data_IF_691091957697
#
_entry.id   IF_691091957697
#
_cell.length_a   1.000
_cell.length_b   1.000
_cell.length_c   1.000
_cell.angle_alpha   90.00
_cell.angle_beta   90.00
_cell.angle_gamma   90.00
#
_symmetry.space_group_name_H-M   'P 1'
#
loop_
_entity.id
_entity.type
_entity.pdbx_description
1 polymer ?
#
# COMPACT_ATOMS: atom_id res chain seq x y z
N UNK A 1 58.41 -1.06 -42.46
CA UNK A 1 56.69 -0.11 -42.39
C UNK A 1 55.61 -1.22 -41.86
N UNK A 2 55.35 -0.75 -40.63
CA UNK A 2 54.06 -1.12 -39.88
C UNK A 2 53.09 -1.11 -40.06
N UNK A 3 51.80 -1.75 -40.39
CA UNK A 3 50.86 -1.39 -40.14
C UNK A 3 50.25 -2.77 -39.59
N UNK A 4 49.92 -2.55 -38.10
CA UNK A 4 49.03 -3.87 -37.74
C UNK A 4 47.53 -2.59 -36.94
N UNK A 5 46.43 -3.47 -37.49
CA UNK A 5 45.10 -3.02 -36.67
C UNK A 5 45.13 -2.81 -35.46
N UNK A 6 44.94 -1.87 -35.12
CA UNK A 6 44.17 -1.49 -33.49
C UNK A 6 42.24 -1.19 -33.95
N UNK A 7 42.23 -2.67 -32.76
CA UNK A 7 40.41 -2.58 -32.19
C UNK A 7 40.92 -1.08 -31.21
N UNK A 8 39.53 -0.57 -31.43
CA UNK A 8 39.16 0.44 -29.82
C UNK A 8 38.57 -0.36 -28.83
N UNK A 9 38.33 -0.73 -28.05
CA UNK A 9 37.91 -1.29 -26.96
C UNK A 9 37.65 0.06 -26.23
N UNK A 10 35.71 0.18 -25.87
CA UNK A 10 36.10 1.29 -24.60
C UNK A 10 35.91 0.86 -23.49
N UNK A 11 36.38 1.78 -22.72
CA UNK A 11 36.48 1.47 -20.78
C UNK A 11 35.34 2.24 -20.49
N UNK A 12 34.82 1.83 -19.84
CA UNK A 12 33.47 2.87 -18.72
C UNK A 12 34.64 2.51 -17.40
N UNK A 13 34.91 3.83 -17.05
CA UNK A 13 35.63 4.12 -15.62
C UNK A 13 34.43 4.15 -14.59
N UNK A 14 34.18 3.46 -13.95
CA UNK A 14 33.71 3.06 -12.45
C UNK A 14 34.39 3.86 -11.36
N UNK A 15 33.85 5.52 -11.30
CA UNK A 15 34.75 5.52 -9.84
C UNK A 15 33.94 5.29 -8.42
N UNK A 16 34.47 5.00 -7.44
CA UNK A 16 34.01 4.56 -6.30
C UNK A 16 34.41 6.09 -5.45
N UNK A 17 33.44 6.50 -4.86
CA UNK A 17 33.76 7.77 -3.87
C UNK A 17 33.58 6.82 -2.61
N UNK A 18 35.03 6.59 -1.42
CA UNK A 18 34.34 6.25 -0.29
C UNK A 18 34.64 7.19 0.57
N UNK A 19 33.30 7.89 1.14
CA UNK A 19 33.67 9.24 2.29
C UNK A 19 32.98 8.48 3.72
N UNK A 20 33.98 9.40 4.41
CA UNK A 20 34.09 8.75 5.94
C UNK A 20 33.40 9.60 6.32
N UNK A 21 32.82 9.14 7.38
CA UNK A 21 31.54 9.44 7.98
C UNK A 21 31.51 10.36 9.41
N UNK A 22 30.56 11.15 9.35
CA UNK A 22 30.28 12.14 10.19
C UNK A 22 29.29 11.85 11.04
N UNK A 23 29.40 11.28 12.41
CA UNK A 23 28.08 10.78 13.07
C UNK A 23 26.98 12.10 13.99
N UNK A 24 26.02 11.52 13.51
CA UNK A 24 24.68 11.83 14.11
C UNK A 24 24.25 10.53 13.46
N UNK A 25 24.64 9.21 13.84
CA UNK A 25 23.60 8.28 12.85
C UNK A 25 22.59 8.57 13.59
N UNK A 26 21.24 7.89 12.69
CA UNK A 26 19.91 7.54 13.28
C UNK A 26 19.91 6.25 14.53
N UNK A 27 20.03 6.20 15.54
CA UNK A 27 19.77 5.32 16.44
C UNK A 27 19.68 3.85 15.56
N UNK A 28 20.56 3.14 15.51
CA UNK A 28 20.77 2.39 14.12
C UNK A 28 19.27 1.24 14.38
N UNK A 29 19.16 1.54 13.56
CA UNK A 29 17.14 1.12 13.17
C UNK A 29 17.32 -0.15 13.52
N UNK A 30 16.27 -0.59 14.10
CA UNK A 30 16.02 -1.93 14.94
C UNK A 30 15.91 -3.15 13.50
N UNK A 31 16.73 -4.05 13.86
CA UNK A 31 16.92 -4.71 12.83
C UNK A 31 15.34 -5.48 11.55
N UNK A 32 15.18 -5.56 10.56
CA UNK A 32 14.49 -6.52 10.17
C UNK A 32 14.53 -7.81 10.21
N UNK A 33 12.78 -8.26 9.78
CA UNK A 33 12.87 -9.91 9.67
C UNK A 33 13.47 -10.37 8.26
N UNK A 34 13.95 -11.14 8.41
CA UNK A 34 15.25 -11.82 7.52
C UNK A 34 14.62 -12.52 6.42
N UNK A 35 13.16 -13.12 6.31
CA UNK A 35 12.57 -13.56 5.39
C UNK A 35 10.74 -13.57 5.81
N UNK A 36 10.13 -13.37 4.73
CA UNK A 36 8.71 -13.43 5.21
C UNK A 36 8.16 -14.23 6.03
N UNK A 37 6.92 -14.19 7.37
CA UNK A 37 6.86 -15.09 8.29
C UNK A 37 5.14 -14.89 7.88
N UNK A 38 4.81 -16.03 7.89
CA UNK A 38 3.60 -16.80 7.47
C UNK A 38 2.69 -17.39 8.39
N UNK A 39 1.41 -16.51 8.79
CA UNK A 39 1.20 -17.25 9.98
C UNK A 39 -0.06 -18.20 9.07
N UNK A 40 0.17 -19.63 9.76
CA UNK A 40 -1.01 -20.73 9.06
C UNK A 40 -1.94 -20.72 9.53
N UNK A 41 -1.77 -20.77 11.25
CA UNK A 41 -2.44 -21.24 12.04
C UNK A 41 -3.62 -20.55 12.71
N UNK A 42 -4.76 -20.34 12.76
CA UNK A 42 -5.89 -19.24 12.96
C UNK A 42 -6.98 -19.85 13.88
N UNK A 43 -7.55 -19.28 14.89
CA UNK A 43 -8.73 -19.21 15.64
C UNK A 43 -9.82 -18.39 14.90
N UNK A 44 -10.98 -19.03 14.15
CA UNK A 44 -11.90 -17.35 14.15
C UNK A 44 -13.17 -18.03 14.22
N UNK A 45 -13.85 -16.99 14.64
CA UNK A 45 -15.39 -16.62 15.03
C UNK A 45 -16.40 -15.95 14.15
N UNK A 46 -17.54 -15.91 14.17
CA UNK A 46 -18.26 -15.16 14.20
C UNK A 46 -19.37 -16.02 13.51
N UNK A 47 -20.75 -15.01 12.64
CA UNK A 47 -20.67 -13.86 12.54
C UNK A 47 -21.55 -13.22 13.29
N UNK A 48 -21.18 -11.67 13.78
CA UNK A 48 -21.87 -10.86 14.36
C UNK A 48 -22.67 -10.31 13.59
N UNK A 49 -23.96 -9.34 13.68
CA UNK A 49 -24.50 -8.42 13.01
C UNK A 49 -23.91 -7.22 13.25
N UNK A 50 -23.54 -6.54 12.14
CA UNK A 50 -23.36 -5.04 12.27
C UNK A 50 -24.11 -4.39 11.18
N UNK A 51 -24.13 -2.80 11.59
CA UNK A 51 -24.52 -1.75 10.64
C UNK A 51 -23.21 -1.35 9.48
N UNK A 52 -23.65 -1.01 8.29
CA UNK A 52 -22.85 -0.32 7.44
C UNK A 52 -21.61 0.75 8.15
N UNK A 53 -21.87 1.35 8.96
CA UNK A 53 -21.45 2.40 9.66
C UNK A 53 -20.78 2.08 10.62
N UNK A 54 -21.25 0.92 11.07
CA UNK A 54 -20.55 0.20 13.16
C UNK A 54 -19.73 -0.51 12.68
N UNK A 55 -18.26 -0.35 12.16
CA UNK A 55 -17.22 -0.70 12.27
C UNK A 55 -16.53 -0.95 13.48
N UNK A 56 -16.97 0.23 14.45
CA UNK A 56 -16.08 0.88 16.11
C UNK A 56 -16.67 -0.81 17.37
N UNK A 57 -17.80 -0.99 16.72
CA UNK A 57 -18.67 -2.03 17.34
C UNK A 57 -17.50 -3.32 18.08
N UNK A 58 -17.38 -2.91 19.23
CA UNK A 58 -16.24 -4.32 19.86
C UNK A 58 -17.45 -5.88 20.05
N UNK A 59 -17.49 -6.81 19.45
CA UNK A 59 -18.14 -8.02 19.67
C UNK A 59 -17.52 -9.36 21.16
N UNK A 60 -16.33 -8.40 21.08
CA UNK A 60 -15.42 -9.83 22.33
C UNK A 60 -15.45 -8.83 23.30
N UNK A 61 -16.17 -7.65 23.67
CA UNK A 61 -16.14 -7.32 25.37
C UNK A 61 -15.94 -8.18 26.45
N UNK A 62 -17.17 -9.39 26.24
CA UNK A 62 -17.54 -10.06 27.36
C UNK A 62 -16.20 -10.82 27.95
N UNK A 63 -14.84 -10.83 26.69
CA UNK A 63 -14.07 -11.99 27.15
C UNK A 63 -12.73 -10.47 26.80
N UNK A 64 -12.16 -9.56 27.41
CA UNK A 64 -11.35 -8.36 27.08
C UNK A 64 -11.31 -7.67 26.04
N UNK A 65 -12.08 -7.65 24.73
CA UNK A 65 -12.80 -7.01 23.83
C UNK A 65 -11.40 -7.08 22.89
N UNK A 66 -11.56 -6.04 21.75
CA UNK A 66 -10.73 -6.37 20.75
C UNK A 66 -8.87 -6.52 20.72
N UNK A 67 -8.93 -5.74 21.97
CA UNK A 67 -8.17 -5.42 22.21
C UNK A 67 -7.22 -6.84 23.35
N UNK A 68 -7.78 -6.95 24.32
CA UNK A 68 -7.46 -8.18 25.01
C UNK A 68 -7.77 -9.57 24.67
N UNK A 69 -8.30 -9.79 23.73
CA UNK A 69 -8.68 -11.53 24.01
C UNK A 69 -7.90 -12.45 24.01
N UNK A 70 -8.08 -13.23 23.80
CA UNK A 70 -6.87 -14.43 23.81
C UNK A 70 -8.23 -15.89 23.84
N UNK A 71 -8.25 -15.86 22.94
CA UNK A 71 -9.39 -16.82 22.59
C UNK A 71 -8.47 -18.60 22.78
N UNK A 72 -9.46 -19.58 22.80
CA UNK A 72 -9.25 -20.98 22.74
C UNK A 72 -10.21 -21.35 21.70
N UNK A 73 -10.18 -22.86 21.17
CA UNK A 73 -11.24 -23.45 20.87
C UNK A 73 -12.37 -23.48 21.47
N UNK A 74 -13.51 -23.41 20.68
CA UNK A 74 -15.17 -23.86 21.36
C UNK A 74 -15.29 -22.44 21.93
N UNK A 75 -14.70 -21.49 22.88
CA UNK A 75 -15.21 -20.46 23.01
C UNK A 75 -16.11 -19.91 22.39
N UNK A 76 -16.88 -19.04 22.95
CA UNK A 76 -18.62 -18.89 22.95
C UNK A 76 -18.76 -17.28 22.88
N UNK A 77 -19.20 -16.79 21.86
CA UNK A 77 -19.78 -15.53 21.84
C UNK A 77 -21.24 -15.29 21.65
N UNK A 78 -22.16 -14.70 22.23
CA UNK A 78 -23.55 -14.37 21.84
C UNK A 78 -23.95 -13.89 20.38
N UNK A 79 -24.28 -14.47 20.01
CA UNK A 79 -24.90 -13.49 17.98
C UNK A 79 -26.37 -13.54 17.94
N UNK A 80 -26.59 -12.58 17.74
CA UNK A 80 -28.31 -12.53 16.99
C UNK A 80 -28.55 -13.93 15.48
N UNK A 81 -27.45 -13.97 14.81
CA UNK A 81 -26.92 -14.08 13.63
C UNK A 81 -27.46 -16.08 13.30
N UNK A 82 -26.70 -16.44 14.00
CA UNK A 82 -26.81 -18.26 14.24
C UNK A 82 -27.60 -18.76 15.46
N UNK A 83 -28.43 -19.79 14.41
CA UNK A 83 -28.88 -20.76 15.59
C UNK A 83 -28.27 -21.08 17.18
N UNK A 84 -29.52 -20.80 17.75
CA UNK A 84 -29.24 -21.26 18.79
C UNK A 84 -28.45 -20.12 19.66
N UNK A 85 -28.05 -18.71 19.20
CA UNK A 85 -27.74 -17.47 19.49
C UNK A 85 -26.02 -17.29 19.82
N UNK A 86 -25.24 -18.00 19.54
CA UNK A 86 -24.19 -18.27 19.66
C UNK A 86 -22.86 -19.01 18.75
N UNK A 87 -21.89 -17.86 18.51
CA UNK A 87 -20.86 -18.65 17.80
C UNK A 87 -19.92 -18.72 18.60
N UNK A 88 -18.74 -20.20 17.83
CA UNK A 88 -17.66 -20.40 18.73
C UNK A 88 -16.42 -20.19 17.90
N UNK A 89 -15.30 -19.98 18.60
CA UNK A 89 -14.07 -19.79 18.37
C UNK A 89 -13.64 -21.48 17.31
N UNK A 90 -13.46 -21.48 16.39
CA UNK A 90 -13.06 -22.44 15.11
C UNK A 90 -11.59 -22.62 14.73
N UNK A 91 -10.94 -23.54 14.65
CA UNK A 91 -9.34 -23.73 14.32
C UNK A 91 -9.61 -23.93 12.78
N UNK A 92 -8.94 -23.11 11.89
CA UNK A 92 -8.66 -22.16 10.38
C UNK A 92 -7.11 -22.49 9.77
N UNK A 93 -7.21 -23.06 8.92
CA UNK A 93 -5.89 -22.99 8.48
C UNK A 93 -5.90 -21.81 7.22
N UNK A 94 -4.57 -21.46 6.48
CA UNK A 94 -4.26 -20.75 5.67
C UNK A 94 -4.40 -21.85 4.55
N UNK A 95 -5.03 -21.40 3.34
CA UNK A 95 -5.08 -21.85 2.09
C UNK A 95 -4.49 -21.23 1.21
N UNK A 96 -3.77 -21.38 0.27
CA UNK A 96 -3.40 -20.53 -1.20
C UNK A 96 -3.44 -19.21 -0.73
N UNK A 97 -2.78 -19.08 0.90
CA UNK A 97 -2.41 -17.67 1.63
C UNK A 97 -3.25 -16.87 1.82
N UNK A 98 -4.58 -17.66 1.40
CA UNK A 98 -6.08 -16.51 2.36
C UNK A 98 -6.60 -17.81 3.69
N UNK A 99 -7.17 -16.55 4.57
CA UNK A 99 -7.76 -17.23 5.53
C UNK A 99 -9.50 -17.14 5.33
N UNK A 100 -9.82 -18.51 4.79
CA UNK A 100 -11.31 -18.13 4.84
C UNK A 100 -12.32 -18.64 5.95
N UNK A 101 -12.83 -17.63 6.02
CA UNK A 101 -14.16 -18.18 7.16
C UNK A 101 -15.38 -18.62 6.88
N UNK A 102 -15.78 -19.61 7.72
CA UNK A 102 -17.67 -19.89 7.16
C UNK A 102 -18.07 -20.04 8.06
N UNK A 103 -19.68 -19.16 8.44
CA UNK A 103 -20.61 -19.14 8.97
C UNK A 103 -21.56 -20.61 9.09
N UNK A 104 -21.28 -21.50 10.18
CA UNK A 104 -21.84 -22.05 10.31
C UNK A 104 -23.63 -22.17 11.09
N UNK A 105 -24.52 -22.87 11.21
CA UNK A 105 -25.88 -22.60 11.46
C UNK A 105 -26.56 -21.20 11.19
N UNK A 106 -26.44 -20.51 10.16
CA UNK A 106 -26.62 -18.63 9.96
C UNK A 106 -27.73 -19.38 9.00
N UNK A 107 -29.12 -18.60 9.08
CA UNK A 107 -29.84 -18.57 7.56
C UNK A 107 -29.89 -17.17 6.95
N UNK A 108 -28.68 -17.70 5.87
CA UNK A 108 -28.68 -16.24 5.20
C UNK A 108 -29.70 -15.96 4.55
N UNK A 109 -30.70 -16.71 4.47
CA UNK A 109 -31.79 -16.09 3.03
C UNK A 109 -33.44 -15.83 4.35
N UNK A 110 -33.11 -16.02 5.21
CA UNK A 110 -34.12 -15.58 6.16
C UNK A 110 -33.81 -14.64 6.85
N UNK A 111 -32.31 -14.07 6.80
CA UNK A 111 -31.88 -12.71 7.19
C UNK A 111 -32.10 -11.82 6.54
N UNK A 112 -31.96 -12.41 4.67
CA UNK A 112 -31.96 -11.22 3.67
C UNK A 112 -33.86 -11.00 3.78
N UNK A 113 -34.84 -12.34 3.75
CA UNK A 113 -36.23 -12.21 3.87
C UNK A 113 -36.59 -11.21 4.73
N UNK A 114 -36.00 -11.13 6.25
CA UNK A 114 -36.77 -10.58 6.72
C UNK A 114 -35.91 -8.52 7.13
N UNK A 115 -34.63 -8.54 6.70
CA UNK A 115 -33.99 -7.15 7.02
C UNK A 115 -33.00 -6.69 6.03
N UNK A 116 -33.70 -7.50 4.51
CA UNK A 116 -33.30 -7.50 3.04
C UNK A 116 -31.52 -7.40 3.38
N UNK A 117 -30.68 -6.44 2.66
CA UNK A 117 -29.08 -6.19 2.55
C UNK A 117 -28.93 -6.14 3.85
N UNK A 118 -29.29 -5.65 4.61
CA UNK A 118 -28.82 -5.22 6.13
C UNK A 118 -28.83 -6.50 7.08
N UNK A 119 -29.52 -7.68 6.82
CA UNK A 119 -29.55 -8.76 7.49
C UNK A 119 -28.51 -9.40 7.23
N UNK A 120 -27.72 -9.17 5.85
CA UNK A 120 -26.67 -9.68 5.51
C UNK A 120 -25.47 -9.51 6.29
N UNK A 121 -25.08 -7.99 6.61
CA UNK A 121 -24.30 -7.63 7.12
C UNK A 121 -23.73 -7.93 8.16
N UNK A 122 -22.49 -8.68 7.92
CA UNK A 122 -21.74 -9.30 9.42
C UNK A 122 -20.05 -9.04 9.43
N UNK A 123 -20.20 -9.38 10.85
CA UNK A 123 -18.46 -9.42 11.19
C UNK A 123 -17.80 -10.30 11.43
N UNK A 124 -17.10 -11.09 11.23
CA UNK A 124 -15.72 -12.31 12.21
C UNK A 124 -14.60 -11.39 12.38
N UNK A 125 -13.89 -12.51 13.12
CA UNK A 125 -12.86 -12.62 13.81
C UNK A 125 -11.76 -13.42 12.94
N UNK A 126 -10.53 -13.19 13.03
CA UNK A 126 -9.61 -14.12 13.06
C UNK A 126 -8.83 -13.55 14.38
N UNK A 127 -7.71 -14.48 14.93
CA UNK A 127 -7.24 -14.90 15.90
C UNK A 127 -5.83 -15.63 15.57
N UNK A 128 -4.79 -15.00 15.67
CA UNK A 128 -3.52 -15.99 15.57
C UNK A 128 -2.35 -15.85 16.71
N UNK A 129 -1.90 -16.55 17.01
CA UNK A 129 -0.05 -16.09 17.77
C UNK A 129 1.16 -16.52 16.78
N UNK A 130 2.18 -15.77 16.59
CA UNK A 130 3.03 -16.28 15.88
C UNK A 130 4.27 -15.91 17.10
N UNK A 131 5.66 -16.36 16.63
CA UNK A 131 7.19 -16.10 17.13
C UNK A 131 8.12 -14.97 16.68
N UNK A 132 8.52 -14.05 17.39
CA UNK A 132 9.52 -13.94 16.64
C UNK A 132 10.92 -13.67 18.01
N UNK A 133 12.07 -13.76 17.10
CA UNK A 133 13.50 -14.31 17.86
C UNK A 133 13.82 -13.29 18.65
N UNK A 134 14.05 -11.99 18.30
CA UNK A 134 14.46 -10.68 18.93
C UNK A 134 12.93 -9.91 18.38
N UNK A 135 13.21 -8.61 19.15
CA UNK A 135 12.61 -7.33 18.36
C UNK A 135 13.22 -6.37 17.34
N UNK A 136 12.49 -6.45 16.54
CA UNK A 136 12.43 -6.66 15.33
C UNK A 136 11.10 -5.37 14.69
N UNK A 137 12.01 -4.68 13.58
CA UNK A 137 11.20 -3.76 12.26
C UNK A 137 10.46 -4.88 11.73
N UNK A 138 9.39 -4.62 11.12
CA UNK A 138 8.51 -5.64 9.87
C UNK A 138 7.19 -4.38 9.58
N UNK A 139 7.08 -4.86 7.83
CA UNK A 139 6.17 -4.56 7.40
C UNK A 139 5.07 -5.55 7.58
N UNK A 140 3.30 -5.25 7.80
CA UNK A 140 2.29 -5.78 7.88
C UNK A 140 1.39 -5.78 7.02
N UNK A 141 1.21 -6.59 5.76
CA UNK A 141 0.34 -6.46 4.90
C UNK A 141 -0.85 -7.49 5.56
N UNK A 142 -1.94 -6.41 5.41
CA UNK A 142 -3.41 -6.77 5.75
C UNK A 142 -4.55 -6.93 4.81
N UNK A 143 -4.97 -7.90 3.75
CA UNK A 143 -5.76 -7.78 2.67
C UNK A 143 -7.15 -7.96 3.22
N UNK A 144 -8.21 -7.37 2.25
CA UNK A 144 -9.28 -7.56 2.34
C UNK A 144 -10.23 -7.37 4.05
N UNK A 145 -9.23 -6.67 4.70
CA UNK A 145 -9.90 -6.08 6.70
C UNK A 145 -9.76 -5.23 6.12
N UNK A 146 -10.91 -4.45 7.07
CA UNK A 146 -10.64 -3.06 7.22
C UNK A 146 -9.72 -2.37 8.41
N UNK A 147 -9.34 -3.58 9.58
CA UNK A 147 -8.86 -3.56 11.05
C UNK A 147 -8.29 -5.11 11.31
N UNK A 148 -6.86 -4.65 11.93
CA UNK A 148 -6.25 -5.50 12.88
C UNK A 148 -6.07 -5.02 14.04
N UNK A 149 -5.07 -5.82 14.93
CA UNK A 149 -4.38 -5.36 16.37
C UNK A 149 -3.58 -6.51 15.99
N UNK A 150 -2.34 -5.96 16.11
CA UNK A 150 -1.24 -6.55 17.28
C UNK A 150 -1.13 -6.43 18.54
N UNK A 151 -0.22 -7.10 19.61
CA UNK A 151 -0.11 -7.10 20.32
C UNK A 151 -1.29 -6.04 21.65
N UNK A 152 -2.46 -5.66 20.82
CA UNK A 152 -3.49 -5.33 21.36
C UNK A 152 -3.68 -3.72 20.64
N UNK A 153 -2.75 -3.15 19.69
CA UNK A 153 -2.29 -2.35 19.11
C UNK A 153 -3.37 -2.22 17.80
N UNK A 154 -3.93 -1.23 17.66
CA UNK A 154 -4.96 -1.41 16.62
C UNK A 154 -4.49 -0.58 15.51
N UNK A 155 -4.62 -0.98 13.89
CA UNK A 155 -4.29 -0.54 12.42
C UNK A 155 -5.12 -1.03 11.64
N UNK A 156 -5.23 -0.80 10.39
CA UNK A 156 -6.07 -0.70 8.80
C UNK A 156 -5.39 -1.31 8.25
N UNK A 157 -6.36 -2.23 7.69
CA UNK A 157 -5.88 -2.68 6.86
C UNK A 157 -6.25 -2.46 5.03
N UNK A 158 -5.56 -3.04 4.14
CA UNK A 158 -6.36 -2.93 2.76
C UNK A 158 -7.21 -3.51 2.42
N UNK A 159 -8.57 -2.99 2.78
CA UNK A 159 -9.98 -3.55 2.65
C UNK A 159 -10.23 -3.57 1.44
N UNK A 160 -9.77 -3.53 0.16
CA UNK A 160 -9.73 -3.31 -1.00
C UNK A 160 -8.77 -4.58 -1.82
N UNK A 161 -7.72 -5.03 -1.15
CA UNK A 161 -6.87 -5.96 -1.10
C UNK A 161 -5.70 -5.14 -3.21
N UNK A 162 -5.84 -4.02 -2.77
CA UNK A 162 -4.76 -3.76 -4.09
C UNK A 162 -3.15 -3.63 -3.94
N UNK A 163 -3.26 -4.45 -2.68
CA UNK A 163 -1.53 -4.35 -2.20
C UNK A 163 -0.42 -2.88 -1.90
N UNK A 164 -1.42 -2.23 -1.62
CA UNK A 164 -1.23 -0.40 -1.88
C UNK A 164 -0.60 -0.52 0.24
N UNK A 165 -1.10 -0.74 1.01
CA UNK A 165 -0.93 -0.63 2.40
C UNK A 165 -0.04 -1.73 2.95
N UNK A 166 1.39 -1.11 3.05
CA UNK A 166 2.44 -1.68 3.97
C UNK A 166 2.59 -0.96 5.45
N UNK A 167 2.09 -1.45 6.71
CA UNK A 167 1.99 -1.13 7.54
C UNK A 167 3.20 -1.15 8.80
N UNK A 168 4.39 -0.04 8.54
CA UNK A 168 5.54 -0.70 9.77
C UNK A 168 5.16 -0.94 10.98
N UNK A 169 5.48 -1.77 11.43
CA UNK A 169 5.61 -1.94 12.78
C UNK A 169 6.92 -2.60 13.65
N UNK A 170 6.16 -2.64 15.13
CA UNK A 170 7.62 -3.46 15.78
C UNK A 170 7.24 -4.59 16.46
N UNK A 171 7.75 -5.80 15.89
CA UNK A 171 7.50 -6.59 16.67
C UNK A 171 8.17 -7.26 18.20
N UNK A 172 7.79 -7.62 19.05
CA UNK A 172 8.45 -7.81 20.52
C UNK A 172 8.54 -9.45 20.16
N UNK A 173 10.04 -9.77 20.95
CA UNK A 173 10.77 -10.52 21.56
C UNK A 173 9.62 -11.78 21.67
N UNK A 174 9.49 -12.79 21.95
CA UNK A 174 8.53 -13.82 21.88
C UNK A 174 7.38 -13.68 21.36
N UNK A 175 6.35 -13.60 21.71
CA UNK A 175 5.04 -14.54 21.74
C UNK A 175 4.02 -12.86 20.71
N UNK A 176 3.79 -13.03 19.57
CA UNK A 176 2.49 -11.87 19.00
C UNK A 176 1.76 -12.29 18.85
N UNK A 177 0.76 -11.29 18.93
CA UNK A 177 -0.51 -12.02 18.98
C UNK A 177 -1.16 -11.13 18.17
N UNK A 178 -1.56 -11.82 16.97
CA UNK A 178 -2.72 -10.82 15.86
C UNK A 178 -4.20 -11.23 16.00
N UNK A 179 -5.18 -10.09 15.98
CA UNK A 179 -6.94 -9.96 15.43
C UNK A 179 -6.91 -9.35 14.47
N UNK A 180 -7.31 -10.55 13.50
CA UNK A 180 -7.66 -9.40 12.27
C UNK A 180 -9.46 -9.24 12.28
N UNK A 181 -10.42 -8.14 12.34
CA UNK A 181 -11.87 -7.76 11.63
C UNK A 181 -11.87 -8.17 10.68
N UNK A 182 -12.75 -9.05 10.05
CA UNK A 182 -13.34 -9.49 8.49
C UNK A 182 -14.87 -8.67 8.28
N UNK A 183 -15.26 -8.69 7.42
CA UNK A 183 -16.06 -8.37 7.23
C UNK A 183 -17.13 -8.95 5.63
N UNK A 184 -18.38 -9.50 6.01
CA UNK A 184 -19.23 -10.06 5.21
C UNK A 184 -19.46 -11.66 5.36
N UNK A 185 -20.14 -12.22 4.97
CA UNK A 185 -20.99 -13.93 4.81
C UNK A 185 -19.97 -14.75 4.61
N UNK A 186 -19.12 -14.47 3.35
CA UNK A 186 -17.87 -15.62 3.65
C UNK A 186 -16.96 -15.40 3.47
N UNK A 187 -16.51 -14.23 4.35
CA UNK A 187 -15.03 -13.37 3.78
C UNK A 187 -13.90 -14.55 3.91
N UNK A 188 -12.63 -13.38 3.17
CA UNK A 188 -11.69 -14.08 3.36
C UNK A 188 -10.71 -13.22 3.68
N UNK A 189 -9.15 -13.01 4.18
CA UNK A 189 -8.18 -11.88 4.18
C UNK A 189 -7.09 -12.74 3.95
N UNK A 190 -5.95 -11.89 3.69
CA UNK A 190 -4.40 -12.43 4.08
C UNK A 190 -3.68 -11.79 4.38
N UNK A 191 -3.03 -12.38 5.54
CA UNK A 191 -1.95 -12.15 6.88
C UNK A 191 -0.55 -11.75 6.38
N UNK A 192 0.37 -11.07 5.90
CA UNK A 192 1.55 -11.42 5.54
C UNK A 192 2.72 -10.44 6.68
N UNK A 193 3.69 -10.79 7.05
CA UNK A 193 4.65 -10.40 8.09
C UNK A 193 5.82 -10.17 7.23
N UNK A 194 6.25 -8.88 6.86
CA UNK A 194 7.02 -8.70 5.23
C UNK A 194 8.79 -8.65 5.79
N UNK A 195 9.46 -8.76 5.79
CA UNK A 195 11.17 -7.74 5.99
C UNK A 195 10.99 -6.20 5.25
N UNK A 196 11.16 -5.20 5.94
CA UNK A 196 11.11 -3.72 5.62
C UNK A 196 12.47 -3.68 5.02
N UNK A 197 12.64 -3.53 3.52
CA UNK A 197 13.86 -3.09 2.70
C UNK A 197 14.51 -2.13 3.19
N UNK A 198 14.43 -0.74 3.97
CA UNK A 198 15.00 -0.07 4.41
C UNK A 198 14.33 0.64 5.33
N UNK A 199 15.18 1.34 6.24
CA UNK A 199 14.97 2.52 7.25
C UNK A 199 13.47 3.45 6.92
N UNK A 200 14.28 4.18 5.71
CA UNK A 200 13.46 4.69 4.81
C UNK A 200 13.08 3.61 3.39
N UNK A 201 11.94 3.74 2.93
CA UNK A 201 11.65 2.99 1.87
C UNK A 201 10.63 3.41 0.65
N UNK A 202 10.45 3.71 -0.63
CA UNK A 202 8.94 3.70 -1.32
C UNK A 202 8.27 3.04 -1.22
N UNK A 203 7.21 2.69 -1.33
CA UNK A 203 6.32 2.04 -1.50
C UNK A 203 5.55 2.25 -2.93
N UNK A 204 6.17 1.24 -3.98
CA UNK A 204 6.16 1.62 -5.44
C UNK A 204 4.82 1.36 -6.29
N UNK A 205 4.23 0.50 -5.01
CA UNK A 205 2.53 -0.01 -5.66
C UNK A 205 1.59 0.69 -5.50
N UNK A 206 1.69 2.04 -4.55
CA UNK A 206 0.62 3.02 -4.75
C UNK A 206 1.13 4.18 -5.47
N UNK A 207 2.06 4.49 -6.36
CA UNK A 207 2.55 5.06 -6.72
C UNK A 207 1.28 6.27 -7.70
N UNK A 208 1.54 7.55 -7.27
CA UNK A 208 0.59 8.26 -8.32
C UNK A 208 1.27 9.14 -9.53
N UNK A 209 1.23 8.50 -10.68
CA UNK A 209 1.99 8.77 -11.77
C UNK A 209 1.29 10.06 -13.15
N UNK A 210 0.81 10.68 -13.65
CA UNK A 210 0.80 11.10 -14.76
C UNK A 210 1.39 10.12 -16.06
N UNK A 211 0.84 10.73 -17.26
CA UNK A 211 1.04 10.22 -18.64
C UNK A 211 1.88 11.38 -19.22
N UNK A 212 2.52 10.87 -19.80
CA UNK A 212 3.15 11.93 -20.95
C UNK A 212 2.26 12.33 -22.26
N UNK A 213 1.91 12.90 -22.87
CA UNK A 213 0.81 13.34 -24.45
C UNK A 213 2.02 13.67 -25.17
N UNK A 214 1.75 13.23 -26.01
CA UNK A 214 2.80 12.92 -27.78
C UNK A 214 2.39 15.19 -28.20
N UNK A 215 3.53 15.88 -27.72
CA UNK A 215 2.91 17.23 -28.50
C UNK A 215 2.73 18.12 -27.03
N UNK A 216 2.60 17.75 -26.05
CA UNK A 216 2.31 18.42 -24.83
C UNK A 216 3.22 18.60 -23.78
N UNK A 217 3.33 19.33 -23.12
CA UNK A 217 4.48 19.79 -21.83
C UNK A 217 4.44 18.99 -20.77
N UNK A 218 4.96 18.12 -20.17
CA UNK A 218 4.43 17.45 -19.06
C UNK A 218 4.90 18.79 -17.67
N UNK A 219 3.68 19.23 -17.23
CA UNK A 219 3.64 20.13 -15.70
C UNK A 219 2.99 19.19 -14.30
N UNK A 220 3.48 18.68 -14.30
CA UNK A 220 2.57 17.18 -13.35
C UNK A 220 3.29 17.39 -12.04
N UNK A 221 2.30 15.98 -11.50
CA UNK A 221 2.57 15.71 -10.08
C UNK A 221 2.72 14.12 -9.56
N UNK A 222 3.96 14.05 -9.19
CA UNK A 222 3.76 12.34 -8.58
C UNK A 222 3.62 12.27 -7.61
N UNK A 223 2.55 10.99 -6.93
CA UNK A 223 2.35 10.89 -5.37
C UNK A 223 3.52 9.52 -5.14
N UNK A 224 4.19 9.88 -4.11
CA UNK A 224 5.17 9.23 -3.96
C UNK A 224 5.03 8.71 -2.45
N UNK A 225 4.86 7.23 -2.31
CA UNK A 225 4.19 7.14 -0.82
C UNK A 225 5.68 6.49 -0.10
N UNK A 226 5.92 7.25 1.22
CA UNK A 226 7.48 7.21 1.13
C UNK A 226 6.99 6.49 2.79
N UNK A 227 7.89 5.41 3.46
CA UNK A 227 7.36 4.79 4.84
C UNK A 227 8.85 4.99 5.68
N UNK A 228 8.42 5.54 6.89
CA UNK A 228 9.29 5.43 7.66
C UNK A 228 9.35 4.13 8.73
N UNK A 229 10.42 2.85 8.70
CA UNK A 229 10.27 1.74 9.40
C UNK A 229 10.59 1.55 10.49
N UNK A 230 11.11 2.65 10.95
CA UNK A 230 12.21 3.04 12.34
C UNK A 230 11.18 3.82 13.44
N UNK A 231 11.38 3.98 15.02
CA UNK A 231 10.84 3.61 15.92
C UNK A 231 11.08 5.45 15.92
N UNK A 232 11.84 6.09 15.30
CA UNK A 232 12.76 7.58 15.04
C UNK A 232 11.57 8.40 14.67
N UNK A 233 11.47 9.71 14.68
CA UNK A 233 10.69 10.88 13.70
C UNK A 233 12.11 10.84 12.90
N UNK A 234 11.95 10.94 11.69
CA UNK A 234 12.81 11.65 10.66
C UNK A 234 12.60 12.76 10.04
N UNK A 235 13.49 13.94 10.10
CA UNK A 235 13.52 15.10 9.82
C UNK A 235 14.31 15.57 8.18
N UNK A 236 13.43 16.56 7.51
CA UNK A 236 14.01 16.84 5.95
C UNK A 236 14.61 16.34 5.44
N UNK A 237 13.59 15.04 5.00
CA UNK A 237 13.40 14.08 4.13
C UNK A 237 13.07 14.29 2.90
N UNK A 238 14.16 14.34 1.81
CA UNK A 238 14.44 14.49 0.34
C UNK A 238 14.05 13.64 -0.57
N UNK A 239 12.59 14.00 -1.15
CA UNK A 239 11.90 13.07 -2.30
C UNK A 239 12.32 13.62 -3.66
N UNK A 240 13.07 13.23 -4.31
CA UNK A 240 13.82 13.56 -5.60
C UNK A 240 13.44 13.06 -6.58
N UNK A 241 13.01 13.19 -7.98
CA UNK A 241 12.37 13.18 -8.93
C UNK A 241 13.37 13.68 -10.33
N UNK A 242 13.98 12.69 -11.15
CA UNK A 242 14.44 13.05 -12.17
C UNK A 242 14.70 11.79 -13.56
N UNK A 243 15.53 11.76 -14.28
CA UNK A 243 15.56 11.03 -15.39
C UNK A 243 16.06 11.79 -16.65
N UNK A 244 16.38 10.68 -17.50
CA UNK A 244 16.96 10.92 -19.07
C UNK A 244 16.36 12.43 -19.95
N UNK A 245 14.59 11.94 -19.88
CA UNK A 245 13.99 13.28 -20.28
C UNK A 245 12.68 14.29 -19.18
N UNK A 246 13.83 13.90 -17.91
CA UNK A 246 12.76 14.92 -16.80
C UNK A 246 13.66 15.62 -15.69
N UNK A 247 13.57 17.26 -15.58
CA UNK A 247 14.05 17.52 -15.14
C UNK A 247 14.30 17.07 -13.22
N UNK A 248 15.16 17.62 -12.60
CA UNK A 248 15.39 17.16 -11.55
C UNK A 248 14.73 18.27 -10.46
N UNK A 249 13.48 17.44 -9.92
CA UNK A 249 12.86 18.00 -9.15
C UNK A 249 12.90 17.33 -7.45
N UNK A 250 12.34 18.08 -6.90
CA UNK A 250 12.18 17.91 -5.05
C UNK A 250 10.77 18.45 -4.33
N UNK A 251 10.90 17.99 -3.22
CA UNK A 251 10.02 18.06 -2.21
C UNK A 251 10.62 17.55 -1.17
N UNK A 252 10.85 18.57 -0.34
CA UNK A 252 11.30 18.47 1.13
C UNK A 252 10.12 18.03 1.90
N UNK A 253 10.48 16.59 3.06
CA UNK A 253 9.61 16.40 3.57
C UNK A 253 10.12 16.70 5.23
N UNK A 254 9.39 18.16 5.85
CA UNK A 254 9.65 18.32 7.51
C UNK A 254 10.07 17.19 8.24
N UNK A 255 9.18 16.69 8.25
CA UNK A 255 8.78 15.27 9.34
C UNK A 255 8.32 14.20 8.57
N UNK A 256 8.77 13.22 9.38
CA UNK A 256 7.70 11.66 9.03
C UNK A 256 8.29 11.10 9.83
N UNK A 257 6.74 10.89 10.75
CA UNK A 257 6.79 10.04 11.97
C UNK A 257 7.42 8.71 12.25
N UNK A 258 7.52 7.93 13.44
CA UNK A 258 8.05 6.74 13.09
C UNK A 258 6.66 6.07 12.85
N UNK A 259 7.12 4.60 12.49
CA UNK A 259 6.12 3.73 11.88
C UNK A 259 4.89 4.34 11.43
N UNK A 260 4.99 5.06 10.17
CA UNK A 260 4.36 5.92 9.29
C UNK A 260 4.72 5.41 7.87
N UNK A 261 3.63 6.18 7.36
CA UNK A 261 3.69 6.07 5.52
C UNK A 261 3.30 7.40 5.09
N UNK A 262 3.67 8.34 4.13
CA UNK A 262 2.61 9.64 3.49
C UNK A 262 3.13 9.50 2.33
N UNK A 263 2.13 9.86 1.45
CA UNK A 263 2.13 9.92 0.53
C UNK A 263 2.52 11.63 0.18
N UNK A 264 3.96 11.18 0.03
CA UNK A 264 4.92 12.73 -0.92
C UNK A 264 4.24 13.13 -2.49
N UNK A 265 3.65 14.19 -2.56
CA UNK A 265 3.39 14.99 -3.86
C UNK A 265 4.97 15.26 -4.36
N UNK A 266 5.59 15.42 -5.37
CA UNK A 266 6.84 15.65 -5.87
C UNK A 266 6.63 15.76 -7.08
N UNK A 267 6.90 17.56 -7.50
CA UNK A 267 6.26 17.78 -9.15
C UNK A 267 7.58 16.71 -10.34
N UNK A 268 6.68 16.73 -11.52
CA UNK A 268 7.70 16.31 -12.24
C UNK A 268 7.11 16.87 -13.50
N UNK A 269 8.55 17.06 -14.33
CA UNK A 269 8.47 17.77 -15.85
C UNK A 269 9.06 17.18 -16.60
N UNK A 270 9.31 17.73 -18.05
CA UNK A 270 10.30 17.17 -18.85
C UNK A 270 10.97 18.49 -19.00
N UNK A 271 12.61 18.37 -19.29
CA UNK A 271 13.41 18.95 -19.72
C UNK A 271 13.02 20.00 -20.74
N UNK A 272 13.51 20.68 -20.72
CA UNK A 272 13.30 22.33 -21.43
C UNK A 272 13.59 21.64 -22.82
N UNK A 273 14.64 21.09 -23.19
CA UNK A 273 15.41 20.90 -24.68
C UNK A 273 14.87 19.43 -25.11
N UNK A 274 14.08 18.89 -24.05
CA UNK A 274 13.07 17.36 -24.88
C UNK A 274 11.41 17.98 -25.19
N UNK A 275 11.50 18.01 -26.74
CA UNK A 275 10.09 17.93 -27.53
C UNK A 275 9.38 17.31 -27.03
N UNK A 276 8.12 16.92 -26.45
CA UNK A 276 7.65 15.88 -26.24
C UNK A 276 7.44 14.93 -27.34
N UNK A 277 7.01 15.56 -28.61
CA UNK A 277 6.91 14.58 -29.64
C UNK A 277 8.07 13.62 -30.47
N UNK A 278 9.34 13.95 -29.88
CA UNK A 278 10.82 13.37 -29.81
C UNK A 278 11.11 12.03 -28.89
N UNK A 279 10.21 12.05 -28.54
CA UNK A 279 10.09 10.72 -26.87
C UNK A 279 9.28 9.66 -27.72
N UNK A 280 10.67 8.88 -28.50
CA UNK A 280 10.44 7.21 -28.68
C UNK A 280 9.90 6.32 -27.62
N UNK A 281 8.91 5.15 -28.15
CA UNK A 281 8.27 4.36 -27.15
C UNK A 281 6.48 4.74 -26.46
N UNK A 282 6.65 3.49 -25.70
CA UNK A 282 5.24 3.90 -25.04
C UNK A 282 5.57 4.19 -23.35
N UNK A 283 6.51 4.08 -23.26
CA UNK A 283 6.99 4.24 -21.56
C UNK A 283 8.50 4.64 -21.60
N UNK A 284 8.24 5.87 -20.87
CA UNK A 284 9.97 6.20 -19.96
C UNK A 284 9.92 5.93 -18.67
N UNK A 285 11.35 6.04 -18.05
CA UNK A 285 11.67 5.89 -16.46
C UNK A 285 12.01 7.45 -16.02
N UNK A 286 11.49 7.39 -14.98
CA UNK A 286 11.65 8.40 -13.99
C UNK A 286 12.39 7.93 -12.79
N UNK A 287 13.79 8.33 -12.23
CA UNK A 287 14.58 7.85 -10.79
C UNK A 287 13.38 8.77 -9.89
N UNK A 288 13.05 7.61 -8.69
CA UNK A 288 12.92 8.54 -7.23
C UNK A 288 13.33 7.66 -6.84
N UNK A 289 14.08 8.93 -5.91
CA UNK A 289 14.80 8.60 -4.63
C UNK A 289 14.71 9.16 -3.11
N UNK A 290 14.31 8.49 -2.35
CA UNK A 290 14.88 9.11 -0.98
C UNK A 290 15.85 9.75 -0.44
N UNK A 291 16.04 10.90 0.29
CA UNK A 291 17.16 10.88 0.47
C UNK A 291 17.49 11.81 1.87
N UNK A 292 18.37 11.22 2.42
CA UNK A 292 18.68 11.12 4.22
C UNK A 292 19.77 11.17 4.21
N UNK A 293 20.81 12.58 3.79
CA UNK A 293 22.03 12.63 3.56
C UNK A 293 23.04 12.02 2.76
N UNK A 294 22.40 10.78 2.47
CA UNK A 294 22.80 9.69 1.23
C UNK A 294 21.64 9.22 1.09
N UNK A 295 21.56 8.41 0.14
CA UNK A 295 20.09 7.95 -1.17
C UNK A 295 19.69 6.84 0.20
N UNK A 296 18.39 6.36 0.39
CA UNK A 296 17.97 5.82 1.28
C UNK A 296 17.16 4.68 0.30
N UNK A 297 16.79 5.70 -0.41
CA UNK A 297 15.82 4.25 -1.00
C UNK A 297 15.78 4.86 -2.86
N UNK A 298 16.07 4.45 -3.74
CA UNK A 298 15.73 4.48 -5.47
C UNK A 298 14.54 3.48 -6.05
N UNK A 299 13.59 4.21 -6.55
CA UNK A 299 12.93 3.14 -7.97
C UNK A 299 12.91 4.17 -9.16
N UNK A 300 12.89 3.00 -9.82
CA UNK A 300 12.63 3.42 -11.38
C UNK A 300 10.99 3.25 -11.90
N UNK A 301 10.78 4.27 -11.61
CA UNK A 301 9.07 4.23 -12.29
C UNK A 301 8.52 4.69 -13.46
N UNK A 302 7.94 3.38 -14.05
CA UNK A 302 7.45 3.92 -15.60
C UNK A 302 6.44 5.12 -15.43
N UNK A 303 6.67 5.92 -16.51
CA UNK A 303 5.77 7.31 -16.86
C UNK A 303 5.29 6.49 -18.60
N UNK A 304 4.18 6.48 -18.67
CA UNK A 304 3.40 6.27 -20.25
C UNK A 304 3.62 7.31 -21.03
N UNK A 305 3.78 6.83 -22.37
CA UNK A 305 3.82 8.03 -23.21
C UNK A 305 2.70 7.39 -24.09
N UNK A 306 1.61 8.40 -24.24
CA UNK A 306 0.27 8.31 -24.97
C UNK A 306 0.24 9.37 -25.87
N UNK A 307 -0.80 8.44 -27.35
CA UNK A 307 -1.14 9.74 -28.03
C UNK A 307 -2.40 10.75 -27.88
N UNK A 308 -2.56 11.31 -28.57
CA UNK A 308 -3.93 12.31 -28.17
C UNK A 308 -5.07 11.67 -28.08
N UNK A 309 -4.90 10.93 -29.12
CA UNK A 309 -6.31 9.98 -29.65
C UNK A 309 -6.66 8.71 -28.44
N UNK A 310 -5.55 8.50 -27.89
CA UNK A 310 -5.42 7.43 -26.17
C UNK A 310 -6.16 7.89 -25.37
N UNK A 311 -6.51 6.60 -24.23
CA UNK A 311 -6.92 7.39 -22.80
C UNK A 311 -5.56 7.79 -22.54
N UNK A 312 -5.65 8.98 -21.62
CA UNK A 312 -4.12 9.17 -20.25
C UNK A 312 -4.60 10.06 -19.36
N UNK A 313 -3.67 9.65 -18.36
CA UNK A 313 -3.83 10.61 -17.18
C UNK A 313 -3.16 11.82 -16.84
N UNK A 314 -3.74 13.05 -16.10
CA UNK A 314 -3.50 13.81 -15.88
C UNK A 314 -3.19 13.65 -14.48
N UNK A 315 -2.27 14.56 -13.84
CA UNK A 315 -2.03 14.98 -12.31
C UNK A 315 -1.87 15.92 -11.64
N UNK A 316 -2.51 16.49 -10.65
CA UNK A 316 -2.60 17.50 -10.11
C UNK A 316 -2.19 17.81 -8.55
N UNK A 317 -1.83 18.74 -7.96
CA UNK A 317 -1.71 18.63 -6.89
C UNK A 317 -3.33 19.82 -6.08
N UNK A 318 -3.65 18.81 -5.22
CA UNK A 318 -5.25 18.99 -4.80
C UNK A 318 -4.84 20.62 -4.02
N UNK A 319 -5.75 21.29 -3.90
CA UNK A 319 -5.73 22.55 -3.14
C UNK A 319 -6.42 22.38 -1.92
N UNK A 320 -7.34 20.98 -1.86
CA UNK A 320 -7.76 20.63 -0.45
C UNK A 320 -6.48 20.29 0.32
N UNK A 321 -5.98 19.92 0.12
CA UNK A 321 -5.02 18.68 1.01
C UNK A 321 -3.76 18.38 0.26
N UNK A 322 -3.61 19.36 -0.90
CA UNK A 322 -1.75 19.53 -1.09
C UNK A 322 -1.44 17.89 -1.58
N UNK A 323 -2.34 17.06 -1.70
CA UNK A 323 -1.91 15.64 -2.22
C UNK A 323 -1.80 15.58 -3.89
N UNK A 324 -1.01 15.03 -4.30
CA UNK A 324 -0.90 14.31 -5.71
C UNK A 324 -2.04 13.86 -6.20
N UNK A 325 -2.88 14.17 -6.91
CA UNK A 325 -4.42 13.32 -7.86
C UNK A 325 -4.65 13.68 -9.08
N UNK A 326 -5.22 12.70 -9.53
CA UNK A 326 -5.63 12.62 -10.85
C UNK A 326 -6.78 12.31 -11.33
N UNK A 327 -7.08 12.44 -12.18
CA UNK A 327 -8.19 12.31 -13.67
C UNK A 327 -7.53 11.76 -14.77
N UNK A 328 -8.39 10.81 -15.26
CA UNK A 328 -8.51 10.41 -16.89
C UNK A 328 -9.16 11.15 -17.64
N UNK A 329 -8.35 11.25 -18.95
CA UNK A 329 -8.96 11.71 -19.95
C UNK A 329 -9.25 10.47 -21.21
N UNK A 330 -10.68 10.84 -21.77
CA UNK A 330 -10.76 9.09 -22.70
C UNK A 330 -11.26 10.19 -23.93
N UNK A 331 -10.81 10.44 -24.91
CA UNK A 331 -11.10 10.91 -26.25
C UNK A 331 -12.11 9.80 -26.69
N UNK A 332 -12.99 11.04 -27.79
CA UNK A 332 -13.53 9.87 -28.47
C UNK A 332 -13.62 8.89 -28.97
N UNK A 333 -13.87 7.87 -29.68
CA UNK A 333 -13.14 6.81 -30.67
C UNK A 333 -13.28 7.17 -32.32
N UNK A 334 -13.76 8.62 -32.22
CA UNK A 334 -13.17 9.33 -33.97
C UNK A 334 -12.48 10.95 -33.45
N UNK A 335 -11.43 10.52 -32.86
CA UNK A 335 -10.72 11.88 -32.18
C UNK A 335 -10.35 12.21 -33.55
N UNK A 336 -10.53 14.02 -33.68
CA UNK A 336 -9.59 14.36 -34.78
C UNK A 336 -9.08 15.23 -34.13
N UNK A 337 -7.89 16.04 -34.11
CA UNK A 337 -7.58 17.67 -33.63
C UNK A 337 -7.68 19.05 -34.02
N UNK A 338 -8.25 18.60 -35.05
CA UNK A 338 -9.26 20.03 -35.96
C UNK A 338 -10.27 20.01 -35.53
N UNK A 339 -11.22 18.99 -34.14
CA UNK A 339 -12.47 19.50 -33.98
C UNK A 339 -12.47 19.42 -32.45
N UNK A 340 -13.90 20.01 -32.23
CA UNK A 340 -14.21 20.32 -30.75
C UNK A 340 -15.24 18.98 -30.16
N UNK A 341 -15.15 19.18 -28.80
CA UNK A 341 -15.94 17.89 -28.50
C UNK A 341 -16.85 18.26 -27.50
N UNK A 342 -18.15 18.13 -26.95
CA UNK A 342 -18.93 17.86 -25.71
C UNK A 342 -17.80 17.55 -24.72
N UNK A 343 -17.45 17.90 -23.51
CA UNK A 343 -16.72 17.39 -22.45
C UNK A 343 -18.10 16.76 -21.74
N UNK A 344 -17.79 15.20 -21.17
CA UNK A 344 -18.48 14.44 -20.04
C UNK A 344 -17.78 14.25 -19.05
N UNK A 345 -18.34 14.67 -17.46
CA UNK A 345 -17.70 14.49 -16.71
C UNK A 345 -18.04 13.19 -15.94
N UNK A 346 -17.67 12.19 -15.76
CA UNK A 346 -17.87 11.11 -14.77
C UNK A 346 -17.06 11.54 -13.16
N UNK A 347 -18.03 11.49 -12.12
CA UNK A 347 -17.36 12.14 -11.25
C UNK A 347 -17.06 11.04 -9.91
N UNK A 348 -17.51 9.52 -10.05
CA UNK A 348 -17.29 8.60 -9.60
C UNK A 348 -17.56 7.34 -10.45
N UNK A 349 -17.13 6.52 -10.27
CA UNK A 349 -16.75 4.98 -10.69
C UNK A 349 -17.56 4.39 -10.14
N UNK A 350 -18.57 3.80 -10.05
CA UNK A 350 -18.68 2.81 -9.65
C UNK A 350 -18.03 1.41 -9.57
N UNK A 351 -17.52 0.66 -8.53
CA UNK A 351 -16.17 0.41 -8.81
C UNK A 351 -15.18 0.10 -9.65
N UNK A 352 -14.34 1.29 -9.51
CA UNK A 352 -12.81 1.43 -10.00
C UNK A 352 -11.88 0.03 -9.52
N UNK A 353 -11.63 -1.23 -10.66
CA UNK A 353 -10.62 -1.60 -10.57
C UNK A 353 -9.38 -0.64 -10.88
N UNK A 354 -8.54 0.03 -10.38
CA UNK A 354 -7.50 0.40 -10.72
C UNK A 354 -6.82 -0.64 -11.77
#
# INVERSE_FOLDING_TARGET
>A
MRTIKNFGTAFHVIVWIILLAGTRSADAALPTLDEPLIVADWLTVGPFSVGTREGYIDFLTAHGGEEGIRPEAGMEHLTIMAEGGRVRWTETKLEAGKVKLSYEGVNWDLLQESDGHAGQRCVGYAYAEFQSDRRQRALVMAERTGKFWLNGEPYYGDGYGHNFVKIPVVLRKGINRVLVKVGRSKPWFSFRVLPAEGALMINDRDLTTPDIVAGERLDGWIGVPVVNTTTEQVRDVKIVVEGDVFERTETVLPNLEPLTMEKVPVPIRLKKDVEPAAISGDTVYATVSVVLNDVQDERWVPIRVRQKDMSYRITFRSGMDGSAQHFSVRPPSNFDPERTYALILSLHGASVPS
#
